data_IF_511775229115
#
_entry.id   IF_511775229115
#
_cell.length_a   1.000
_cell.length_b   1.000
_cell.length_c   1.000
_cell.angle_alpha   90.00
_cell.angle_beta   90.00
_cell.angle_gamma   90.00
#
_symmetry.space_group_name_H-M   'P 1'
#
loop_
_entity.id
_entity.type
_entity.pdbx_description
1 polymer ?
#
# COMPACT_ATOMS: atom_id res chain seq x y z
N UNK A 1 52.44 -24.92 -5.09
CA UNK A 1 51.28 -23.63 -5.83
C UNK A 1 49.72 -24.22 -5.62
N UNK A 2 49.39 -23.49 -5.10
CA UNK A 2 48.14 -23.89 -4.86
C UNK A 2 46.74 -23.08 -5.62
N UNK A 3 45.92 -24.45 -6.05
CA UNK A 3 44.49 -23.51 -7.08
C UNK A 3 43.53 -23.21 -5.86
N UNK A 4 43.21 -21.98 -5.62
CA UNK A 4 41.84 -21.22 -4.98
C UNK A 4 40.45 -21.80 -5.81
N UNK A 5 39.60 -22.77 -5.20
CA UNK A 5 38.28 -21.89 -5.71
C UNK A 5 37.63 -20.48 -5.14
N UNK A 6 36.82 -20.09 -5.50
CA UNK A 6 35.81 -18.76 -5.29
C UNK A 6 35.20 -19.16 -5.13
N UNK A 7 33.95 -19.53 -4.09
CA UNK A 7 32.79 -19.89 -4.82
C UNK A 7 31.94 -18.39 -4.37
N UNK A 8 31.12 -17.58 -4.90
CA UNK A 8 30.34 -17.16 -4.90
C UNK A 8 29.27 -17.20 -4.41
N UNK A 9 28.70 -17.05 -3.07
CA UNK A 9 27.74 -17.20 -2.76
C UNK A 9 26.89 -16.22 -2.67
N UNK A 10 26.00 -16.60 -3.66
CA UNK A 10 24.49 -15.92 -3.52
C UNK A 10 23.77 -15.51 -2.58
N UNK A 11 24.34 -14.16 -1.77
CA UNK A 11 23.20 -13.76 -0.76
C UNK A 11 21.70 -14.01 -1.58
N UNK A 12 20.95 -14.09 -0.71
CA UNK A 12 19.36 -13.74 -1.18
C UNK A 12 18.41 -13.02 -0.94
N UNK A 13 17.93 -12.32 -1.95
CA UNK A 13 17.46 -11.37 -2.31
C UNK A 13 16.02 -11.13 -1.80
N UNK A 14 16.11 -11.54 -0.20
CA UNK A 14 14.95 -11.49 0.62
C UNK A 14 14.67 -10.31 2.02
N UNK A 15 15.75 -9.14 1.55
CA UNK A 15 15.68 -8.09 2.91
C UNK A 15 14.87 -7.11 2.23
N UNK A 16 14.09 -6.67 0.86
CA UNK A 16 13.20 -5.75 0.64
C UNK A 16 11.62 -5.84 0.53
N UNK A 17 11.40 -6.37 2.04
CA UNK A 17 10.01 -6.22 2.75
C UNK A 17 9.67 -4.47 2.86
N UNK A 18 9.30 -3.60 1.92
CA UNK A 18 8.76 -2.65 2.49
C UNK A 18 7.91 -2.72 3.34
N UNK A 19 7.63 -1.98 4.37
CA UNK A 19 6.67 -2.01 5.06
C UNK A 19 5.39 -0.95 4.90
N UNK A 20 4.27 -0.88 4.68
CA UNK A 20 3.18 0.75 4.93
C UNK A 20 3.64 1.39 4.84
N UNK A 21 4.12 2.22 4.38
CA UNK A 21 4.46 3.75 4.47
C UNK A 21 3.57 4.37 5.11
N UNK A 22 3.27 4.56 6.47
CA UNK A 22 2.40 6.26 6.72
C UNK A 22 3.28 7.09 6.58
N UNK A 23 3.38 7.71 5.93
CA UNK A 23 3.84 9.04 5.46
C UNK A 23 2.82 9.88 6.16
N UNK A 24 3.51 10.65 7.31
CA UNK A 24 2.71 11.51 7.98
C UNK A 24 2.87 12.66 7.74
N UNK A 25 1.55 13.27 7.22
CA UNK A 25 1.09 14.75 6.61
C UNK A 25 0.80 15.53 7.98
N UNK A 26 1.76 16.73 8.33
CA UNK A 26 1.24 17.97 9.01
C UNK A 26 0.92 19.05 8.52
N UNK A 27 -0.41 18.89 7.75
CA UNK A 27 -1.24 20.00 7.08
C UNK A 27 -2.54 21.14 8.10
N UNK A 28 -1.63 21.80 8.15
CA UNK A 28 -2.83 22.82 9.15
C UNK A 28 -4.25 23.04 7.93
N UNK A 29 -5.52 22.31 8.49
CA UNK A 29 -6.44 22.86 7.43
C UNK A 29 -7.52 23.40 8.38
N UNK A 30 -7.59 24.60 8.08
CA UNK A 30 -8.50 25.51 8.54
C UNK A 30 -8.72 26.42 7.07
N UNK A 31 -10.33 25.77 6.54
CA UNK A 31 -11.13 26.40 5.42
C UNK A 31 -12.46 25.53 5.57
N UNK A 32 -13.34 26.30 6.61
CA UNK A 32 -14.49 25.67 6.71
C UNK A 32 -14.98 26.53 5.48
N UNK A 33 -16.14 25.73 4.89
CA UNK A 33 -17.17 26.51 3.87
C UNK A 33 -18.31 27.08 4.53
N UNK A 34 -18.26 28.58 4.88
CA UNK A 34 -19.47 28.96 4.91
C UNK A 34 -18.68 30.49 5.00
N UNK A 35 -19.93 31.00 4.27
CA UNK A 35 -20.30 32.46 3.32
C UNK A 35 -20.57 33.39 3.85
N UNK A 36 -20.39 34.55 3.54
CA UNK A 36 -20.40 35.84 3.56
C UNK A 36 -20.98 36.43 5.01
N UNK A 37 -19.80 37.84 5.41
CA UNK A 37 -20.00 39.30 5.02
C UNK A 37 -18.47 39.74 4.90
N UNK A 38 -18.38 41.29 5.05
CA UNK A 38 -17.14 41.82 4.59
C UNK A 38 -18.13 43.13 5.96
N UNK A 39 -16.74 43.14 7.41
CA UNK A 39 -16.47 43.95 7.88
C UNK A 39 -14.84 44.00 7.87
N UNK A 40 -14.06 45.07 7.58
CA UNK A 40 -12.91 45.49 7.75
C UNK A 40 -12.56 45.25 9.15
N UNK A 41 -11.75 44.73 10.09
CA UNK A 41 -10.98 45.05 11.44
C UNK A 41 -9.12 44.50 10.88
N UNK A 42 -8.94 46.09 12.14
CA UNK A 42 -7.39 46.22 11.43
C UNK A 42 -6.38 44.86 12.04
N UNK A 43 -5.84 44.24 11.04
CA UNK A 43 -4.28 43.27 11.32
C UNK A 43 -4.56 42.70 12.46
N UNK A 44 -4.98 41.96 13.15
CA UNK A 44 -4.56 40.67 14.00
C UNK A 44 -3.50 39.86 13.40
N UNK A 45 -2.06 40.20 13.64
CA UNK A 45 -1.27 39.17 13.54
C UNK A 45 -1.87 37.62 13.45
N UNK A 46 -1.60 36.69 12.00
CA UNK A 46 -2.07 35.24 12.18
C UNK A 46 -0.94 34.74 12.88
N UNK A 47 -0.94 34.67 14.60
CA UNK A 47 0.12 33.82 15.13
C UNK A 47 -0.04 32.48 14.83
N UNK A 48 0.21 31.79 13.60
CA UNK A 48 0.54 30.43 13.79
C UNK A 48 1.71 30.38 14.49
N UNK A 49 1.66 29.45 15.61
CA UNK A 49 2.50 28.68 16.21
C UNK A 49 3.44 27.81 14.97
N UNK A 50 4.36 28.54 14.00
CA UNK A 50 5.27 27.65 13.26
C UNK A 50 6.18 26.93 14.19
N UNK A 51 6.41 25.61 14.05
CA UNK A 51 7.82 25.01 14.71
C UNK A 51 9.20 25.00 13.70
N UNK A 52 10.10 25.29 13.91
CA UNK A 52 11.45 25.17 12.76
C UNK A 52 11.42 23.59 12.51
N UNK A 53 11.80 22.89 12.12
CA UNK A 53 12.59 21.42 11.90
C UNK A 53 13.42 21.06 12.86
N UNK A 54 14.30 21.80 13.76
CA UNK A 54 14.90 21.64 14.85
C UNK A 54 14.23 21.51 16.18
N UNK A 55 12.65 22.52 16.41
CA UNK A 55 12.03 22.31 17.28
C UNK A 55 11.41 20.96 17.14
N UNK A 56 10.69 20.76 15.76
CA UNK A 56 9.88 19.12 15.45
C UNK A 56 10.92 18.17 16.13
N UNK A 57 11.90 18.34 15.46
CA UNK A 57 12.91 17.37 15.72
C UNK A 57 13.40 17.22 17.40
N UNK A 58 13.87 17.89 18.05
CA UNK A 58 13.67 18.27 19.58
C UNK A 58 12.69 17.57 20.31
N UNK A 59 11.35 17.74 19.95
CA UNK A 59 10.29 17.76 20.21
C UNK A 59 9.80 16.24 20.34
N UNK A 60 10.14 15.55 19.12
CA UNK A 60 10.06 14.19 19.10
C UNK A 60 11.07 13.14 19.20
N UNK A 61 12.21 13.55 19.60
CA UNK A 61 13.53 13.23 20.10
C UNK A 61 12.39 12.35 21.77
N UNK A 62 12.00 13.74 22.17
CA UNK A 62 11.90 13.72 23.66
C UNK A 62 10.81 12.60 23.84
N UNK A 63 9.90 12.54 23.34
CA UNK A 63 8.41 11.77 22.63
C UNK A 63 9.03 10.02 22.88
N UNK A 64 10.22 10.23 22.12
CA UNK A 64 10.81 8.61 21.74
C UNK A 64 11.37 7.61 22.67
N UNK A 65 12.06 8.69 23.46
CA UNK A 65 13.00 8.41 24.91
C UNK A 65 12.07 7.77 25.41
N UNK A 66 10.46 7.15 25.98
CA UNK A 66 9.98 6.72 26.69
C UNK A 66 10.10 5.43 26.50
N UNK A 67 9.80 4.76 25.16
CA UNK A 67 10.41 3.54 24.70
C UNK A 67 11.89 3.27 24.63
N UNK A 68 12.43 2.21 25.64
CA UNK A 68 13.61 1.94 25.64
C UNK A 68 13.67 0.60 25.43
N UNK A 69 13.15 0.02 25.44
CA UNK A 69 13.37 -1.39 24.58
C UNK A 69 13.10 -2.10 23.53
N UNK A 70 13.20 -2.75 22.89
CA UNK A 70 12.77 -3.21 21.34
C UNK A 70 11.44 -3.23 21.45
N UNK A 71 10.41 -2.69 20.66
CA UNK A 71 9.26 -2.64 20.23
C UNK A 71 8.62 -4.20 20.24
N UNK A 72 7.23 -4.30 20.86
CA UNK A 72 6.82 -5.97 21.30
C UNK A 72 5.55 -5.54 19.91
N UNK A 73 5.28 -4.58 19.76
CA UNK A 73 3.97 -4.46 19.02
C UNK A 73 3.73 -3.27 17.49
N UNK A 74 2.76 -2.70 17.08
CA UNK A 74 2.96 -1.86 16.03
C UNK A 74 2.98 -0.65 17.19
N UNK A 75 1.83 -0.55 17.98
CA UNK A 75 2.02 0.94 19.13
C UNK A 75 3.51 1.18 19.68
N UNK A 76 4.42 0.53 19.90
CA UNK A 76 5.43 0.94 20.63
C UNK A 76 6.22 1.44 19.65
N UNK A 77 6.19 0.42 18.82
CA UNK A 77 7.17 0.70 17.43
C UNK A 77 6.83 2.25 16.52
N UNK A 78 5.45 2.35 16.65
CA UNK A 78 5.38 3.99 15.78
C UNK A 78 6.03 5.01 17.00
N UNK A 79 5.44 4.82 18.36
CA UNK A 79 6.01 5.93 19.29
C UNK A 79 7.25 5.53 19.30
N UNK A 80 8.06 4.80 19.06
CA UNK A 80 9.28 4.74 19.49
C UNK A 80 10.02 5.30 18.18
N UNK A 81 9.64 5.62 16.85
CA UNK A 81 9.70 6.21 15.45
C UNK A 81 9.68 7.75 15.62
N UNK A 82 8.47 8.09 15.90
CA UNK A 82 7.87 8.90 15.76
C UNK A 82 6.80 10.33 16.84
N UNK A 83 7.24 9.08 18.13
CA UNK A 83 6.54 9.66 19.56
C UNK A 83 5.21 9.38 19.49
N UNK A 84 4.89 10.24 20.72
CA UNK A 84 2.86 9.75 21.25
C UNK A 84 2.42 10.51 20.03
N UNK A 85 2.58 12.35 20.16
CA UNK A 85 1.58 12.97 19.88
C UNK A 85 1.36 12.27 18.36
N UNK A 86 2.27 12.63 17.55
CA UNK A 86 2.30 11.72 15.81
C UNK A 86 1.40 10.37 15.67
N UNK A 87 1.82 9.48 17.02
CA UNK A 87 1.33 8.04 17.12
C UNK A 87 -0.22 8.55 17.17
N UNK A 88 -0.44 9.26 18.18
CA UNK A 88 -2.14 9.29 18.24
C UNK A 88 -2.81 9.92 17.55
N UNK A 89 -2.50 11.01 16.50
CA UNK A 89 -3.25 12.14 15.89
C UNK A 89 -3.17 11.48 14.33
N UNK A 90 -2.33 10.82 13.78
CA UNK A 90 -1.80 10.30 12.44
C UNK A 90 -2.06 8.55 12.27
N UNK A 91 -1.23 7.79 13.26
CA UNK A 91 -1.13 6.49 13.17
C UNK A 91 -2.28 5.40 13.49
N UNK A 92 -2.74 6.11 14.93
CA UNK A 92 -3.36 5.34 15.84
C UNK A 92 -4.59 4.96 15.16
N UNK A 93 -5.64 5.94 15.46
CA UNK A 93 -7.08 5.66 14.80
C UNK A 93 -7.12 5.09 13.47
N UNK A 94 -6.05 5.67 12.62
CA UNK A 94 -5.65 5.29 10.86
C UNK A 94 -5.48 3.78 10.91
N UNK A 95 -4.61 3.32 11.94
CA UNK A 95 -4.23 1.88 11.83
C UNK A 95 -5.60 1.09 11.96
N UNK A 96 -5.65 1.32 12.82
CA UNK A 96 -7.12 0.91 14.01
C UNK A 96 -8.05 -0.11 12.87
N UNK A 97 -8.40 1.32 12.08
CA UNK A 97 -9.28 1.17 11.11
C UNK A 97 -8.66 0.49 9.47
N UNK A 98 -7.81 0.90 9.28
CA UNK A 98 -7.65 -0.21 8.16
C UNK A 98 -7.51 -1.77 8.30
N UNK A 99 -6.95 -2.08 9.64
CA UNK A 99 -6.47 -3.53 10.41
C UNK A 99 -7.86 -4.06 10.77
N UNK A 100 -8.62 -3.60 11.26
CA UNK A 100 -9.56 -3.84 12.52
C UNK A 100 -9.43 -4.13 13.92
N UNK A 101 -7.99 -3.93 14.34
CA UNK A 101 -7.47 -4.40 15.61
C UNK A 101 -6.64 -3.28 16.63
N UNK A 102 -6.58 -3.27 17.78
CA UNK A 102 -5.50 -2.01 18.02
C UNK A 102 -4.47 -2.64 17.88
N UNK A 103 -3.72 -1.41 18.07
CA UNK A 103 -2.39 -0.73 17.50
C UNK A 103 -1.63 -1.89 18.45
N UNK A 104 -1.81 -2.39 19.79
CA UNK A 104 -1.08 -3.06 21.08
C UNK A 104 -1.34 -4.58 20.30
N UNK A 105 -2.24 -5.03 19.64
CA UNK A 105 -1.93 -6.65 19.08
C UNK A 105 -1.80 -6.68 17.69
N UNK A 106 -0.84 -6.10 17.38
CA UNK A 106 -0.39 -5.44 15.74
C UNK A 106 0.25 -5.56 15.90
N UNK A 107 1.65 -6.74 14.85
CA UNK A 107 3.05 -6.71 14.80
C UNK A 107 3.53 -5.73 14.72
N UNK A 108 5.32 -5.59 15.06
CA UNK A 108 5.73 -4.26 15.19
C UNK A 108 6.20 -4.17 13.10
N UNK A 109 6.27 -5.83 12.38
CA UNK A 109 6.69 -5.55 11.17
C UNK A 109 5.57 -5.28 10.45
N UNK A 110 4.30 -4.86 10.62
CA UNK A 110 3.60 -3.64 9.53
C UNK A 110 4.01 -2.13 9.55
N UNK A 111 4.67 -1.61 10.69
CA UNK A 111 5.64 -0.42 10.58
C UNK A 111 6.77 -0.68 10.99
N UNK A 112 7.58 -1.42 9.73
CA UNK A 112 9.20 -1.10 10.54
C UNK A 112 9.74 -0.27 9.82
N UNK A 113 9.47 1.27 9.27
CA UNK A 113 9.78 2.47 9.03
C UNK A 113 9.01 3.40 8.51
N UNK A 114 9.08 4.69 9.35
CA UNK A 114 8.30 6.03 9.13
C UNK A 114 9.06 6.57 8.70
N UNK A 115 8.89 7.31 7.55
CA UNK A 115 10.22 8.31 7.18
C UNK A 115 9.93 9.18 7.72
N UNK A 116 10.30 10.05 8.71
CA UNK A 116 10.68 11.31 9.12
C UNK A 116 11.36 12.30 8.76
N UNK A 117 10.98 13.51 7.93
CA UNK A 117 11.69 14.47 7.22
C UNK A 117 11.36 15.70 7.99
N UNK A 118 12.59 16.15 8.24
CA UNK A 118 12.92 17.37 9.07
C UNK A 118 13.38 18.51 8.06
N UNK A 119 12.70 18.67 7.66
CA UNK A 119 12.14 20.00 6.39
C UNK A 119 10.92 20.05 5.78
N UNK A 120 10.54 20.99 4.80
CA UNK A 120 9.82 21.28 4.22
C UNK A 120 9.02 20.84 2.85
N UNK A 121 8.96 19.32 3.24
CA UNK A 121 8.92 18.87 2.21
C UNK A 121 7.91 17.71 2.01
N UNK A 122 7.01 17.71 1.25
CA UNK A 122 5.48 17.39 1.29
C UNK A 122 5.63 16.12 0.33
N UNK A 123 6.70 15.73 -0.41
CA UNK A 123 6.43 14.66 -1.52
C UNK A 123 6.01 13.36 -0.91
N UNK A 124 5.09 12.53 -1.08
CA UNK A 124 5.15 10.96 -0.42
C UNK A 124 5.96 10.00 -1.10
N UNK A 125 6.50 10.10 -2.09
CA UNK A 125 7.91 9.21 -2.27
C UNK A 125 8.96 9.71 -2.26
N UNK A 126 10.20 9.24 -1.97
CA UNK A 126 11.27 9.88 -2.25
C UNK A 126 12.32 9.31 -3.19
N UNK A 127 11.31 8.21 -4.48
CA UNK A 127 12.25 7.88 -5.26
C UNK A 127 11.99 9.29 -6.65
N UNK A 128 13.66 8.67 -7.41
CA UNK A 128 13.81 9.59 -8.62
C UNK A 128 12.87 10.35 -9.73
N UNK A 129 12.05 9.01 -9.79
CA UNK A 129 11.06 9.04 -10.63
C UNK A 129 9.31 8.76 -10.23
N UNK A 130 8.53 9.83 -10.75
CA UNK A 130 7.40 9.83 -9.86
C UNK A 130 6.36 10.81 -10.71
N UNK A 131 5.20 10.23 -10.95
CA UNK A 131 4.15 10.13 -12.20
C UNK A 131 2.83 9.80 -12.38
N UNK A 132 2.08 10.34 -12.84
CA UNK A 132 0.71 9.72 -13.30
C UNK A 132 0.72 9.33 -15.23
N UNK A 133 0.31 8.20 -15.88
CA UNK A 133 0.45 8.22 -16.98
C UNK A 133 -0.32 9.16 -17.59
N UNK A 134 -0.29 9.96 -18.65
CA UNK A 134 -1.63 10.73 -19.23
C UNK A 134 -2.12 9.79 -20.24
N UNK A 135 -3.88 10.51 -19.51
CA UNK A 135 -4.34 9.44 -20.28
C UNK A 135 -4.65 8.09 -19.52
N UNK A 136 -3.93 7.86 -18.13
CA UNK A 136 -4.52 6.83 -16.95
C UNK A 136 -3.68 5.85 -17.98
N UNK A 137 -4.00 4.44 -16.80
CA UNK A 137 -2.64 3.12 -16.89
C UNK A 137 -3.68 2.36 -17.97
N UNK A 138 -5.06 2.54 -18.40
CA UNK A 138 -5.60 1.61 -19.42
C UNK A 138 -4.74 1.48 -20.82
N UNK A 139 -4.34 2.44 -21.20
CA UNK A 139 -3.39 2.89 -22.82
C UNK A 139 -2.49 2.06 -22.30
N UNK A 140 -1.49 2.03 -21.33
CA UNK A 140 -0.13 1.48 -21.05
C UNK A 140 -0.60 -0.27 -21.50
N UNK A 141 -1.47 -0.86 -20.63
CA UNK A 141 -2.08 -1.79 -20.91
C UNK A 141 -2.37 -2.30 -22.59
N UNK A 142 -3.25 -1.72 -23.06
CA UNK A 142 -3.56 -2.00 -24.26
C UNK A 142 -2.23 -1.90 -25.50
N UNK A 143 -1.15 -1.31 -25.24
CA UNK A 143 -0.09 -1.30 -25.86
C UNK A 143 0.46 -2.09 -24.92
N UNK A 144 0.78 -2.67 -24.07
CA UNK A 144 1.68 -3.82 -24.12
C UNK A 144 1.42 -5.65 -24.14
N UNK A 145 -0.67 -5.30 -24.67
CA UNK A 145 -0.85 -6.47 -25.15
C UNK A 145 -1.41 -6.78 -26.36
N UNK A 146 -1.02 -5.37 -27.20
CA UNK A 146 -1.78 -5.16 -28.60
C UNK A 146 -1.49 -6.71 -29.54
N UNK A 147 0.08 -7.73 -29.11
CA UNK A 147 -0.46 -8.84 -29.53
C UNK A 147 -0.48 -10.01 -29.26
N UNK A 148 -1.01 -9.58 -28.02
CA UNK A 148 -1.71 -11.12 -27.22
C UNK A 148 -3.03 -11.59 -27.56
N UNK A 149 -3.74 -12.54 -27.50
CA UNK A 149 -4.85 -12.92 -27.02
C UNK A 149 -5.23 -12.43 -25.67
N UNK A 150 -6.35 -11.92 -25.97
CA UNK A 150 -6.93 -11.50 -24.26
C UNK A 150 -8.53 -11.68 -24.03
N UNK A 151 -8.32 -12.58 -23.25
CA UNK A 151 -9.71 -13.18 -23.22
C UNK A 151 -10.57 -12.29 -21.62
N UNK A 152 -11.14 -11.59 -21.53
CA UNK A 152 -11.57 -11.31 -20.33
C UNK A 152 -12.86 -11.53 -19.40
N UNK A 153 -13.39 -11.75 -18.16
CA UNK A 153 -14.62 -12.38 -17.83
C UNK A 153 -14.60 -14.13 -17.99
N UNK A 154 -12.92 -14.31 -17.61
CA UNK A 154 -12.81 -15.70 -17.75
C UNK A 154 -12.11 -16.41 -16.43
N UNK A 155 -12.95 -16.73 -15.46
CA UNK A 155 -12.12 -17.41 -14.64
C UNK A 155 -11.28 -18.63 -14.48
N UNK A 156 -9.63 -18.45 -15.02
CA UNK A 156 -9.06 -19.58 -15.06
C UNK A 156 -9.70 -21.15 -14.08
N UNK A 157 -9.74 -20.77 -12.67
CA UNK A 157 -9.71 -21.73 -11.98
C UNK A 157 -11.64 -22.23 -12.04
N UNK A 158 -12.00 -21.72 -12.82
CA UNK A 158 -13.62 -22.58 -13.38
C UNK A 158 -13.34 -23.93 -14.14
N UNK A 159 -12.24 -23.82 -14.76
CA UNK A 159 -12.10 -25.06 -15.96
C UNK A 159 -10.47 -24.77 -15.86
N UNK A 160 -9.56 -25.35 -15.05
CA UNK A 160 -8.32 -25.22 -14.56
C UNK A 160 -7.99 -26.37 -15.67
N UNK A 161 -8.45 -27.34 -15.71
CA UNK A 161 -8.09 -28.37 -17.08
C UNK A 161 -8.03 -28.31 -17.88
N UNK A 162 -9.15 -27.13 -18.83
CA UNK A 162 -9.08 -26.62 -20.25
C UNK A 162 -7.53 -26.17 -20.86
N UNK A 163 -7.47 -25.01 -19.55
CA UNK A 163 -5.70 -24.29 -19.66
C UNK A 163 -5.07 -24.76 -19.68
N UNK A 164 -4.94 -25.87 -18.76
CA UNK A 164 -3.69 -26.49 -18.56
C UNK A 164 -3.62 -27.51 -19.91
N UNK A 165 -4.51 -28.02 -20.51
CA UNK A 165 -4.36 -28.69 -21.98
C UNK A 165 -3.69 -27.89 -23.06
N UNK A 166 -4.32 -26.71 -22.83
CA UNK A 166 -4.10 -25.35 -24.12
C UNK A 166 -2.37 -24.88 -23.79
N UNK A 167 -1.43 -25.03 -22.69
CA UNK A 167 -0.71 -23.95 -22.44
C UNK A 167 0.29 -24.93 -22.16
N UNK A 168 1.57 -24.84 -22.78
CA UNK A 168 2.58 -25.30 -22.44
C UNK A 168 3.09 -25.06 -20.92
N UNK A 169 3.27 -24.11 -20.64
CA UNK A 169 3.25 -23.20 -19.40
C UNK A 169 2.29 -22.19 -18.99
N UNK A 170 2.38 -22.14 -17.58
CA UNK A 170 1.08 -20.96 -16.90
C UNK A 170 1.91 -20.52 -16.44
N UNK A 171 1.58 -19.05 -16.26
CA UNK A 171 1.51 -17.96 -15.23
C UNK A 171 0.60 -17.65 -14.37
N UNK A 172 0.96 -18.03 -13.00
CA UNK A 172 -0.64 -17.95 -12.80
C UNK A 172 -0.48 -16.91 -11.49
N UNK A 173 -0.80 -15.62 -11.54
CA UNK A 173 -0.96 -14.33 -10.71
C UNK A 173 -1.90 -13.97 -9.83
N UNK A 174 -3.16 -15.11 -9.25
CA UNK A 174 -3.92 -15.22 -8.86
C UNK A 174 -3.79 -15.71 -7.43
N UNK A 175 -4.60 -15.38 -6.18
CA UNK A 175 -4.05 -16.04 -5.09
C UNK A 175 -3.47 -17.79 -5.21
N UNK A 176 -2.37 -17.85 -4.42
CA UNK A 176 -2.10 -19.46 -4.51
C UNK A 176 -2.69 -20.58 -3.92
N UNK A 177 -3.65 -19.57 -2.88
CA UNK A 177 -4.54 -20.71 -2.09
C UNK A 177 -5.43 -21.24 -2.68
N UNK A 178 -6.35 -20.15 -3.54
CA UNK A 178 -7.56 -20.19 -4.60
C UNK A 178 -6.77 -21.54 -5.46
N UNK A 179 -6.14 -21.34 -6.18
CA UNK A 179 -5.20 -22.63 -6.84
C UNK A 179 -5.32 -23.81 -6.57
N UNK A 180 -5.13 -24.14 -5.13
CA UNK A 180 -5.51 -25.52 -4.32
C UNK A 180 -6.18 -25.90 -3.42
N UNK A 181 -7.40 -25.01 -4.24
CA UNK A 181 -8.85 -25.25 -3.57
C UNK A 181 -8.79 -25.11 -1.89
N UNK A 182 -7.82 -23.55 -0.99
CA UNK A 182 -7.85 -23.54 -0.08
C UNK A 182 -7.28 -24.80 0.90
N UNK A 183 -6.42 -25.91 0.17
CA UNK A 183 -6.42 -27.23 0.93
C UNK A 183 -5.63 -27.61 2.25
N UNK A 184 -5.11 -26.45 2.80
CA UNK A 184 -4.56 -26.09 3.79
C UNK A 184 -5.37 -24.92 4.50
N UNK A 185 -6.36 -24.50 3.92
CA UNK A 185 -7.27 -23.08 4.56
C UNK A 185 -6.78 -21.83 3.60
N UNK A 186 -7.35 -20.81 3.97
CA UNK A 186 -7.41 -19.42 3.30
C UNK A 186 -6.31 -18.49 4.12
N UNK A 187 -5.60 -17.89 2.91
CA UNK A 187 -4.60 -17.08 3.24
C UNK A 187 -5.53 -15.63 3.81
N UNK A 188 -5.32 -15.00 5.05
CA UNK A 188 -5.78 -14.07 5.01
C UNK A 188 -5.06 -12.56 4.52
N UNK A 189 -6.26 -11.84 4.55
CA UNK A 189 -6.27 -10.62 3.43
C UNK A 189 -6.97 -9.29 4.40
N UNK A 190 -6.48 -8.19 3.91
CA UNK A 190 -7.52 -7.18 3.95
C UNK A 190 -8.30 -6.84 2.70
N UNK A 191 -9.36 -6.25 2.61
CA UNK A 191 -10.40 -5.98 1.27
C UNK A 191 -10.26 -4.18 1.17
N UNK A 192 -11.10 -4.00 0.49
CA UNK A 192 -11.51 -2.34 0.11
C UNK A 192 -12.84 -2.86 -0.49
N UNK A 193 -13.85 -1.61 -0.03
CA UNK A 193 -14.51 -1.79 -0.76
C UNK A 193 -14.90 -0.15 -1.01
N UNK A 194 -15.33 0.82 -2.00
CA UNK A 194 -15.04 1.98 -2.54
C UNK A 194 -16.51 2.33 -3.12
N UNK A 195 -16.81 3.25 -2.22
CA UNK A 195 -18.20 4.08 -2.97
C UNK A 195 -17.69 5.71 -3.93
N UNK A 196 -18.31 5.35 -4.89
CA UNK A 196 -18.48 6.55 -5.71
C UNK A 196 -18.92 7.52 -5.55
N UNK A 197 -18.95 8.95 -5.42
CA UNK A 197 -19.87 9.98 -5.68
C UNK A 197 -19.52 10.83 -7.08
N UNK A 198 -19.74 11.34 -7.53
CA UNK A 198 -20.02 12.34 -8.65
C UNK A 198 -21.10 13.70 -7.75
N UNK A 199 -20.01 14.80 -7.81
CA UNK A 199 -20.31 16.10 -7.44
C UNK A 199 -20.31 17.04 -8.27
N UNK A 200 -21.35 18.37 -8.25
CA UNK A 200 -21.62 19.09 -9.07
C UNK A 200 -20.80 20.32 -8.69
N UNK A 201 -19.34 20.44 -8.53
CA UNK A 201 -18.76 21.08 -8.05
C UNK A 201 -16.90 21.14 -8.46
N UNK A 202 -16.36 21.92 -9.04
CA UNK A 202 -14.75 21.72 -9.54
C UNK A 202 -13.91 21.45 -8.76
N UNK A 203 -13.94 20.96 -6.95
CA UNK A 203 -12.94 21.02 -6.49
C UNK A 203 -13.46 21.31 -5.09
N UNK A 204 -13.60 19.60 -4.41
CA UNK A 204 -13.96 19.08 -3.86
C UNK A 204 -12.80 18.99 -2.24
N UNK A 205 -11.34 18.82 -2.21
CA UNK A 205 -10.72 18.84 -1.21
C UNK A 205 -9.05 19.43 -1.72
N UNK A 206 -9.36 19.72 -2.68
CA UNK A 206 -7.85 20.26 -3.24
C UNK A 206 -6.91 19.85 -3.34
N UNK A 207 -6.84 18.29 -3.47
CA UNK A 207 -5.47 17.12 -3.02
C UNK A 207 -6.07 15.74 -3.80
N UNK A 208 -5.28 15.31 -4.35
CA UNK A 208 -5.92 13.79 -4.82
C UNK A 208 -5.89 12.36 -3.68
N UNK A 209 -5.66 12.72 -2.75
CA UNK A 209 -5.72 11.85 -1.92
C UNK A 209 -5.60 12.89 -0.50
N UNK A 210 -6.81 12.28 0.40
CA UNK A 210 -7.06 12.66 1.98
C UNK A 210 -7.32 11.52 2.83
N UNK A 211 -6.24 11.69 3.73
CA UNK A 211 -6.39 10.50 4.53
C UNK A 211 -7.37 10.98 6.04
N UNK A 212 -8.04 10.03 6.52
CA UNK A 212 -8.90 10.23 7.44
C UNK A 212 -8.81 9.32 9.06
N UNK A 213 -7.92 9.96 9.79
CA UNK A 213 -6.91 9.42 10.79
C UNK A 213 -7.42 9.01 11.71
N UNK A 214 -8.90 9.76 12.12
CA UNK A 214 -10.07 9.88 13.38
C UNK A 214 -10.20 8.35 13.29
N UNK A 215 -10.39 7.88 14.77
CA UNK A 215 -11.76 6.51 14.63
C UNK A 215 -13.04 6.77 14.47
N UNK A 216 -13.62 8.30 14.56
CA UNK A 216 -15.21 7.57 14.35
C UNK A 216 -15.60 8.14 12.68
N UNK A 217 -14.84 8.44 12.08
CA UNK A 217 -14.47 8.49 10.24
C UNK A 217 -14.70 7.01 10.16
N UNK A 218 -15.93 6.09 9.31
CA UNK A 218 -15.78 4.61 9.03
C UNK A 218 -14.74 4.72 7.83
N UNK A 219 -14.57 5.89 6.90
CA UNK A 219 -13.68 5.70 5.51
C UNK A 219 -12.01 5.76 6.19
N UNK A 220 -11.30 5.53 5.21
CA UNK A 220 -9.96 5.43 5.41
C UNK A 220 -9.22 6.51 4.55
N UNK A 221 -9.70 6.71 3.36
CA UNK A 221 -9.54 8.12 2.47
C UNK A 221 -10.38 8.57 1.61
N UNK A 222 -10.44 9.60 1.18
CA UNK A 222 -11.14 10.09 -0.26
C UNK A 222 -10.63 10.18 -0.87
N UNK A 223 -10.60 9.82 -2.03
CA UNK A 223 -9.45 10.38 -3.66
C UNK A 223 -10.37 10.89 -4.61
N UNK A 224 -9.98 12.24 -4.82
CA UNK A 224 -10.85 13.14 -6.07
C UNK A 224 -9.69 13.11 -7.27
N UNK A 225 -10.03 12.00 -7.95
CA UNK A 225 -9.40 11.72 -9.61
C UNK A 225 -8.71 12.70 -10.09
N UNK A 226 -9.46 13.77 -10.13
CA UNK A 226 -9.38 14.62 -11.20
C UNK A 226 -7.54 15.65 -10.42
N UNK A 227 -7.21 15.48 -9.55
CA UNK A 227 -5.95 15.90 -9.10
C UNK A 227 -4.84 15.39 -9.25
N UNK A 228 -4.73 13.82 -10.09
CA UNK A 228 -3.98 12.97 -10.77
C UNK A 228 -3.27 13.84 -12.07
N UNK A 229 -4.20 13.88 -13.00
CA UNK A 229 -3.76 14.46 -13.94
C UNK A 229 -4.27 16.02 -14.44
N UNK A 230 -4.63 17.14 -13.03
CA UNK A 230 -5.21 18.55 -13.10
C UNK A 230 -5.91 18.58 -14.49
N UNK A 231 -7.12 17.91 -14.20
CA UNK A 231 -8.12 17.99 -15.59
C UNK A 231 -9.20 19.09 -14.97
N UNK A 232 -9.21 19.98 -15.25
CA UNK A 232 -10.48 21.14 -15.36
C UNK A 232 -11.62 20.71 -15.72
N UNK A 233 -12.74 20.89 -14.95
CA UNK A 233 -14.33 19.90 -14.82
C UNK A 233 -15.19 20.76 -13.83
N UNK A 234 -16.06 21.39 -14.80
CA UNK A 234 -17.26 21.78 -13.69
C UNK A 234 -18.07 20.63 -12.36
N UNK A 235 -17.43 19.49 -12.84
CA UNK A 235 -17.71 18.38 -11.82
C UNK A 235 -16.74 17.82 -11.27
N UNK A 236 -16.38 16.94 -9.99
CA UNK A 236 -15.33 16.23 -9.30
C UNK A 236 -15.80 14.92 -9.21
N UNK A 237 -15.32 14.04 -9.28
CA UNK A 237 -15.49 12.55 -9.49
C UNK A 237 -14.70 12.11 -7.76
N UNK A 238 -15.65 11.42 -6.66
CA UNK A 238 -14.46 11.07 -5.49
C UNK A 238 -14.57 9.45 -5.51
N UNK A 239 -14.26 8.65 -4.92
CA UNK A 239 -14.02 7.30 -4.39
C UNK A 239 -13.64 7.30 -2.84
N UNK A 240 -14.59 7.31 -2.30
CA UNK A 240 -14.92 7.03 -0.46
C UNK A 240 -14.17 5.21 0.04
N UNK A 241 -13.35 5.26 0.14
CA UNK A 241 -12.20 4.04 0.56
C UNK A 241 -12.91 3.46 2.11
N UNK A 242 -13.41 2.12 2.08
CA UNK A 242 -13.91 1.47 3.32
C UNK A 242 -12.48 0.32 3.61
N UNK A 243 -12.04 0.39 4.72
CA UNK A 243 -11.46 -0.80 4.82
C UNK A 243 -12.41 -1.89 5.27
N UNK A 244 -12.57 -3.30 4.82
CA UNK A 244 -13.20 -4.87 5.14
C UNK A 244 -12.15 -5.37 5.55
N UNK A 245 -12.51 -6.69 6.38
CA UNK A 245 -12.15 -7.78 7.12
C UNK A 245 -12.79 -9.01 5.51
N UNK A 246 -11.65 -9.10 5.08
CA UNK A 246 -11.49 -10.46 3.77
C UNK A 246 -12.62 -11.36 4.31
N UNK A 247 -12.70 -11.87 2.84
CA UNK A 247 -13.05 -13.24 3.06
C UNK A 247 -13.09 -13.85 1.79
N UNK A 248 -13.58 -15.15 1.86
CA UNK A 248 -13.03 -15.81 -0.29
C UNK A 248 -13.92 -14.69 -1.17
N UNK A 249 -15.06 -14.25 -1.05
CA UNK A 249 -16.20 -13.83 -1.34
C UNK A 249 -15.92 -12.04 -2.42
N UNK A 250 -14.45 -11.96 -1.59
CA UNK A 250 -13.90 -10.34 -1.39
C UNK A 250 -12.89 -10.42 -2.45
N UNK A 251 -12.77 -9.16 -2.98
CA UNK A 251 -11.36 -9.12 -3.56
C UNK A 251 -10.38 -9.36 -2.49
N UNK A 252 -9.40 -9.69 -2.58
CA UNK A 252 -7.72 -9.33 -1.81
C UNK A 252 -6.96 -8.59 -2.01
N UNK A 253 -6.64 -7.46 -1.09
CA UNK A 253 -6.23 -6.23 -1.88
C UNK A 253 -4.78 -6.39 -0.80
N UNK A 254 -4.16 -6.52 0.55
CA UNK A 254 -3.46 -6.72 1.37
C UNK A 254 -2.80 -7.69 1.82
N UNK A 255 -2.27 -8.71 1.53
CA UNK A 255 -1.53 -9.86 2.20
C UNK A 255 -1.40 -9.48 4.07
N UNK A 256 -1.50 -10.17 4.94
CA UNK A 256 -1.41 -10.24 6.42
C UNK A 256 -0.48 -10.61 6.57
N UNK A 257 0.92 -10.39 6.88
CA UNK A 257 1.95 -10.73 7.37
C UNK A 257 2.14 -11.12 8.33
N UNK A 258 1.63 -12.09 9.19
CA UNK A 258 1.60 -12.80 10.07
C UNK A 258 2.57 -13.79 10.39
N UNK A 259 3.02 -14.34 11.41
CA UNK A 259 3.89 -15.64 11.59
C UNK A 259 2.72 -16.78 11.26
N UNK A 260 1.39 -16.91 11.59
CA UNK A 260 0.95 -17.98 10.91
C UNK A 260 0.38 -17.85 9.44
N UNK A 261 -0.11 -16.86 8.97
CA UNK A 261 -0.39 -16.72 7.62
C UNK A 261 1.20 -16.83 6.79
N UNK A 262 2.21 -16.41 7.05
CA UNK A 262 3.56 -16.51 6.65
C UNK A 262 3.97 -18.66 6.69
N UNK A 263 3.59 -18.77 7.82
CA UNK A 263 3.35 -20.41 7.55
C UNK A 263 2.69 -21.41 7.23
N UNK A 264 1.70 -20.82 6.93
CA UNK A 264 0.52 -21.44 5.61
C UNK A 264 0.99 -20.76 4.40
N UNK A 265 1.37 -19.85 4.14
CA UNK A 265 1.96 -19.44 2.38
C UNK A 265 3.24 -20.74 2.88
N UNK A 266 3.68 -20.72 3.41
CA UNK A 266 5.17 -22.10 3.07
C UNK A 266 4.30 -23.53 2.60
N UNK A 267 3.35 -23.80 3.05
CA UNK A 267 2.32 -24.68 2.62
C UNK A 267 2.17 -25.04 1.24
N UNK A 268 1.59 -23.50 1.12
CA UNK A 268 1.36 -23.72 -0.71
C UNK A 268 2.63 -23.50 -1.32
N UNK A 269 3.78 -22.96 -1.06
CA UNK A 269 4.64 -22.40 -1.86
C UNK A 269 5.36 -24.22 -2.03
N UNK A 270 5.50 -25.14 -0.95
CA UNK A 270 6.03 -26.13 -0.90
C UNK A 270 5.16 -27.11 -1.89
N UNK A 271 3.87 -26.78 -1.62
CA UNK A 271 3.36 -27.51 -3.20
C UNK A 271 2.83 -26.69 -4.79
N UNK A 272 3.32 -25.12 -4.98
CA UNK A 272 3.51 -24.93 -6.32
C UNK A 272 4.92 -25.18 -6.69
N UNK A 273 5.76 -25.93 -5.93
CA UNK A 273 6.78 -25.97 -6.36
C UNK A 273 6.91 -27.62 -6.80
N UNK A 274 6.11 -28.37 -6.80
CA UNK A 274 5.90 -29.85 -6.89
C UNK A 274 5.47 -29.45 -8.60
N UNK A 275 4.80 -28.46 -9.28
CA UNK A 275 4.22 -28.39 -10.48
C UNK A 275 5.30 -27.37 -11.46
N UNK A 276 6.06 -28.30 -12.15
CA UNK A 276 6.89 -27.61 -12.96
C UNK A 276 7.02 -26.62 -13.88
N UNK A 277 4.95 -27.07 -14.57
CA UNK A 277 5.24 -26.11 -15.65
C UNK A 277 4.35 -24.86 -14.75
N UNK A 278 4.10 -24.62 -14.11
CA UNK A 278 3.35 -23.37 -13.77
C UNK A 278 4.37 -22.66 -12.25
N UNK A 279 4.05 -21.37 -13.03
CA UNK A 279 4.77 -20.12 -12.14
C UNK A 279 4.01 -19.67 -11.31
N UNK A 280 4.29 -19.31 -10.07
CA UNK A 280 3.51 -18.56 -9.54
C UNK A 280 3.53 -17.03 -8.71
N UNK A 281 3.20 -16.26 -9.51
CA UNK A 281 4.04 -14.33 -9.41
C UNK A 281 2.84 -13.64 -9.14
N UNK A 282 3.06 -12.35 -8.79
CA UNK A 282 2.61 -10.60 -8.54
C UNK A 282 2.40 -11.45 -6.94
N UNK A 283 1.32 -9.98 -6.59
CA UNK A 283 1.05 -9.72 -5.48
C UNK A 283 0.44 -10.87 -4.56
N UNK A 284 -0.91 -11.48 -5.31
CA UNK A 284 -1.89 -12.63 -4.48
C UNK A 284 -0.78 -14.29 -4.97
N UNK A 285 0.10 -14.65 -6.20
CA UNK A 285 0.28 -15.89 -6.10
C UNK A 285 1.85 -16.18 -5.25
N UNK A 286 2.27 -14.64 -5.40
CA UNK A 286 3.54 -14.50 -4.56
C UNK A 286 3.09 -14.42 -2.36
N UNK A 287 1.99 -13.88 -2.69
CA UNK A 287 1.44 -13.49 -1.18
C UNK A 287 2.46 -12.52 -0.63
N UNK A 288 2.80 -11.26 -1.61
CA UNK A 288 3.40 -10.44 -0.71
C UNK A 288 2.74 -8.94 -1.45
N UNK A 289 3.11 -8.40 -0.65
CA UNK A 289 2.80 -6.52 -1.06
C UNK A 289 3.65 -5.83 -1.67
N UNK A 290 3.40 -5.39 -2.82
CA UNK A 290 4.47 -4.94 -4.15
C UNK A 290 3.70 -3.62 -4.35
N UNK A 291 4.50 -2.57 -4.58
CA UNK A 291 4.33 -1.74 -5.86
C UNK A 291 4.02 -1.68 -7.23
N UNK A 292 4.31 -0.79 -7.82
CA UNK A 292 3.96 -1.53 -9.42
C UNK A 292 5.25 -1.33 -9.90
N UNK A 293 6.14 -0.73 -9.77
CA UNK A 293 7.49 -0.78 -10.12
C UNK A 293 8.53 -2.14 -9.96
N UNK A 294 8.58 -2.35 -8.80
CA UNK A 294 9.08 -3.58 -8.12
C UNK A 294 8.28 -5.17 -8.65
N UNK A 295 7.00 -5.26 -9.12
CA UNK A 295 6.42 -5.89 -9.80
C UNK A 295 7.00 -5.95 -11.21
N UNK A 296 6.65 -4.94 -11.82
CA UNK A 296 7.40 -4.86 -12.92
C UNK A 296 8.84 -5.59 -13.50
N UNK A 297 9.56 -4.90 -12.41
CA UNK A 297 11.15 -5.43 -12.22
C UNK A 297 11.01 -7.06 -11.95
N UNK A 298 9.86 -7.53 -11.23
CA UNK A 298 9.67 -8.83 -10.69
C UNK A 298 9.63 -9.57 -12.28
N UNK A 299 8.67 -9.07 -12.94
CA UNK A 299 8.14 -10.21 -14.08
C UNK A 299 9.54 -9.64 -15.15
N UNK A 300 10.03 -8.48 -15.67
CA UNK A 300 10.81 -8.66 -16.31
C UNK A 300 12.23 -9.59 -15.74
N UNK A 301 12.28 -9.62 -14.55
CA UNK A 301 13.20 -10.59 -14.41
C UNK A 301 12.85 -12.33 -14.38
N UNK A 302 11.98 -12.21 -13.98
CA UNK A 302 10.91 -13.69 -14.91
C UNK A 302 11.35 -13.92 -16.08
N UNK A 303 10.64 -12.96 -17.00
CA UNK A 303 10.94 -13.35 -18.20
C UNK A 303 12.11 -13.59 -18.35
N UNK A 304 13.17 -13.02 -18.45
CA UNK A 304 14.85 -12.80 -18.30
C UNK A 304 14.97 -14.23 -18.12
N UNK A 305 14.45 -15.13 -17.21
CA UNK A 305 14.79 -16.22 -16.67
C UNK A 305 14.71 -17.71 -17.74
N UNK A 306 13.23 -17.17 -17.98
CA UNK A 306 12.52 -18.17 -18.78
C UNK A 306 12.12 -18.59 -20.09
N UNK A 307 12.74 -17.24 -20.87
CA UNK A 307 12.87 -16.74 -21.87
C UNK A 307 14.39 -16.84 -22.90
N UNK A 308 14.99 -17.20 -21.74
CA UNK A 308 17.02 -17.55 -22.13
C UNK A 308 16.82 -18.80 -22.27
#
# INVERSE_FOLDING_TARGET
MAQGRTTHSIKSANDSQESNSLDLRITNSHNSPHSHTPHASPHTPLTTNFLTPQQAKEIIESQKAKITHTPRNLEEQAISLVGNDIYEKLIKGYTQKQWGKPCADLPPSIIRRIPVRFIYDNNYFSDPYQGIPKGGYTPIFEKLLAHCEVELNTDFLSDKEYFHKIAKKIIFTGAIDSYFDYTFGALEYRSLRFEERILECENYQGVAVMNFTDLETPYTRIIEHKHFEFVQSPSTILSIEFPLSWDISKEPFYPINDEKNAALYAKYKALAQKHSNIIFGGRLGAYQYFDMDKIIAEALNLAKKELQ
#
